data_IF_821964315496
#
_entry.id   IF_821964315496
#
_cell.length_a   1.000
_cell.length_b   1.000
_cell.length_c   1.000
_cell.angle_alpha   90.00
_cell.angle_beta   90.00
_cell.angle_gamma   90.00
#
_symmetry.space_group_name_H-M   'P 1'
#
loop_
_entity.id
_entity.type
_entity.pdbx_description
1 polymer ?
#
# COMPACT_ATOMS: atom_id res chain seq x y z
N UNK A 1 -5.05 11.54 -5.63
CA UNK A 1 -4.38 10.29 -6.43
C UNK A 1 -4.89 9.17 -6.94
N UNK A 2 -5.07 9.14 -8.02
CA UNK A 2 -6.23 8.22 -8.98
C UNK A 2 -6.00 7.37 -9.84
N UNK A 3 -4.21 7.12 -9.88
CA UNK A 3 -3.54 6.20 -10.44
C UNK A 3 -3.77 4.87 -9.79
N UNK A 4 -4.71 4.04 -11.18
CA UNK A 4 -4.83 2.87 -11.23
C UNK A 4 -3.61 2.12 -11.78
N UNK A 5 -2.98 1.88 -10.58
CA UNK A 5 -1.20 1.17 -10.72
C UNK A 5 -1.54 -0.15 -11.29
N UNK A 6 -0.42 0.39 -12.99
CA UNK A 6 -0.36 -1.08 -13.80
C UNK A 6 -0.53 -2.13 -13.08
N UNK A 7 -0.86 -3.45 -14.27
CA UNK A 7 -0.36 -4.62 -13.77
C UNK A 7 0.68 -4.65 -13.40
N UNK A 8 1.81 -4.19 -13.84
CA UNK A 8 3.03 -4.25 -13.58
C UNK A 8 3.85 -3.65 -12.96
N UNK A 9 3.13 -2.94 -11.88
CA UNK A 9 3.70 -2.01 -10.86
C UNK A 9 3.03 -3.69 -9.63
N UNK A 10 1.68 -3.63 -9.71
CA UNK A 10 1.20 -5.25 -8.69
C UNK A 10 2.46 -6.28 -8.72
N UNK A 11 3.04 -6.53 -10.02
CA UNK A 11 3.83 -7.67 -10.25
C UNK A 11 5.06 -7.57 -9.59
N UNK A 12 5.74 -6.15 -9.57
CA UNK A 12 6.68 -6.02 -8.59
C UNK A 12 6.06 -5.82 -7.12
N UNK A 13 5.28 -5.32 -6.95
CA UNK A 13 5.52 -5.57 -5.23
C UNK A 13 5.05 -6.88 -4.89
N UNK A 14 4.34 -7.58 -5.81
CA UNK A 14 4.24 -9.40 -5.21
C UNK A 14 5.47 -9.67 -5.26
N UNK A 15 6.22 -9.43 -6.02
CA UNK A 15 7.43 -10.35 -6.25
C UNK A 15 8.69 -9.28 -4.85
N UNK A 16 8.63 -8.04 -4.84
CA UNK A 16 9.13 -7.83 -3.30
C UNK A 16 8.60 -8.36 -2.31
N UNK A 17 7.92 -8.71 -1.82
CA UNK A 17 7.10 -9.12 -0.99
C UNK A 17 6.90 -10.87 -0.39
N UNK A 18 7.87 -11.27 -2.38
CA UNK A 18 8.10 -12.85 -1.94
C UNK A 18 6.46 -13.76 -2.59
N UNK A 19 5.53 -13.26 -2.87
CA UNK A 19 4.41 -13.85 -3.29
C UNK A 19 4.84 -14.21 -5.34
N UNK A 20 4.00 -15.01 -5.05
CA UNK A 20 4.08 -16.06 -6.88
C UNK A 20 2.84 -15.98 -7.33
N UNK A 21 1.96 -14.87 -6.98
CA UNK A 21 0.78 -14.24 -7.63
C UNK A 21 0.38 -14.60 -9.12
N UNK A 22 -0.31 -14.79 -9.59
CA UNK A 22 -0.58 -14.65 -11.15
C UNK A 22 -1.02 -13.15 -11.50
N UNK A 23 -1.65 -13.12 -12.73
CA UNK A 23 -1.82 -11.87 -13.12
C UNK A 23 -3.21 -11.88 -12.96
N UNK A 24 -4.09 -12.87 -13.01
CA UNK A 24 -5.52 -12.70 -12.48
C UNK A 24 -5.78 -12.60 -11.07
N UNK A 25 -4.86 -12.92 -10.21
CA UNK A 25 -5.03 -12.76 -8.66
C UNK A 25 -4.33 -11.27 -8.60
N UNK A 26 -3.46 -10.92 -9.49
CA UNK A 26 -3.31 -9.72 -9.16
C UNK A 26 -4.50 -8.59 -9.68
N UNK A 27 -5.34 -8.89 -10.58
CA UNK A 27 -6.36 -8.39 -10.81
C UNK A 27 -7.42 -8.23 -10.04
N UNK A 28 -7.57 -9.53 -9.37
CA UNK A 28 -8.75 -9.59 -8.04
C UNK A 28 -8.44 -8.75 -7.48
N UNK A 29 -7.23 -8.68 -6.73
CA UNK A 29 -6.59 -7.73 -5.26
C UNK A 29 -6.75 -6.41 -5.64
N UNK A 30 -6.59 -5.64 -7.00
CA UNK A 30 -6.90 -4.34 -7.27
C UNK A 30 -7.92 -3.55 -6.80
N UNK A 31 -9.04 -4.03 -6.60
CA UNK A 31 -9.95 -3.06 -6.15
C UNK A 31 -9.49 -2.88 -4.65
N UNK A 32 -9.36 -3.62 -4.00
CA UNK A 32 -9.05 -4.19 -2.40
C UNK A 32 -7.25 -2.96 -2.20
N UNK A 33 -6.64 -3.21 -3.00
CA UNK A 33 -5.18 -2.30 -2.91
C UNK A 33 -5.47 -1.41 -2.92
N UNK A 34 -6.42 -0.86 -3.91
CA UNK A 34 -6.79 0.51 -4.12
C UNK A 34 -7.47 1.44 -3.23
N UNK A 35 -8.51 0.39 -2.82
CA UNK A 35 -9.19 0.90 -1.52
C UNK A 35 -8.00 1.06 -0.17
N UNK A 36 -7.41 0.38 0.05
CA UNK A 36 -6.39 0.73 1.16
C UNK A 36 -5.54 1.73 1.10
N UNK A 37 -5.46 1.97 -0.06
CA UNK A 37 -4.13 3.05 -0.83
C UNK A 37 -4.84 4.09 -0.48
N UNK A 38 -5.92 4.31 -1.00
CA UNK A 38 -7.04 5.62 -0.59
C UNK A 38 -7.46 5.95 0.68
N UNK A 39 -7.28 5.04 1.68
CA UNK A 39 -7.81 5.08 3.04
C UNK A 39 -5.93 5.74 3.58
N UNK A 40 -4.89 5.36 3.03
CA UNK A 40 -3.61 5.40 3.81
C UNK A 40 -3.23 7.09 3.22
N UNK A 41 -3.76 7.65 2.15
CA UNK A 41 -3.90 8.86 1.35
C UNK A 41 -4.50 10.15 2.10
N UNK A 42 -5.36 9.50 3.58
CA UNK A 42 -5.95 10.52 4.38
C UNK A 42 -4.75 10.46 5.59
N UNK A 43 -3.62 10.25 5.94
CA UNK A 43 -2.87 10.51 6.19
C UNK A 43 -1.95 11.57 6.25
N UNK A 44 -1.88 11.96 5.20
CA UNK A 44 -0.87 12.81 4.83
C UNK A 44 -1.69 13.56 5.14
N UNK A 45 -2.93 14.43 5.75
CA UNK A 45 -3.71 15.48 6.24
C UNK A 45 -3.18 15.69 7.33
N UNK A 46 -2.12 14.47 8.54
CA UNK A 46 -1.91 14.74 9.61
C UNK A 46 -0.92 15.55 10.07
N UNK A 47 -0.81 16.61 10.85
CA UNK A 47 0.44 17.89 10.94
C UNK A 47 1.48 16.87 11.70
N UNK A 48 2.56 16.55 10.81
CA UNK A 48 3.63 15.66 11.37
C UNK A 48 4.90 16.12 11.78
N UNK A 49 5.00 17.85 11.51
CA UNK A 49 6.16 18.31 11.26
C UNK A 49 6.89 18.63 12.29
N UNK A 50 6.07 18.50 14.15
CA UNK A 50 6.94 18.41 14.97
C UNK A 50 6.99 16.87 15.90
N UNK A 51 6.66 16.02 15.34
CA UNK A 51 6.21 14.59 15.38
C UNK A 51 7.63 13.51 15.10
N UNK A 52 8.79 13.20 16.32
CA UNK A 52 9.76 12.43 15.93
C UNK A 52 9.54 10.91 15.34
N UNK A 53 9.77 10.27 14.36
CA UNK A 53 9.50 8.82 14.07
C UNK A 53 9.66 7.63 15.03
N UNK A 54 8.53 7.54 15.53
CA UNK A 54 8.88 6.09 16.42
C UNK A 54 9.34 5.11 15.67
N UNK A 55 10.24 4.11 16.21
CA UNK A 55 10.97 2.88 15.77
C UNK A 55 10.36 1.87 16.61
N UNK A 56 9.81 2.55 17.92
CA UNK A 56 9.48 1.33 18.52
C UNK A 56 7.65 0.85 18.63
N UNK A 57 7.22 -0.08 18.70
CA UNK A 57 5.97 -0.79 18.57
C UNK A 57 5.94 -1.42 20.06
N UNK A 58 5.13 -0.62 20.26
CA UNK A 58 4.47 -0.95 21.76
C UNK A 58 3.31 -1.52 21.74
N UNK A 59 3.58 -2.93 21.67
CA UNK A 59 2.33 -3.94 21.74
C UNK A 59 2.32 -3.86 23.40
N UNK A 60 0.55 -3.40 23.22
CA UNK A 60 -0.02 -3.25 24.65
C UNK A 60 -0.88 -4.46 24.93
#
# INVERSE_FOLDING_TARGET
MDAVFDLATLRGAARVAGFTWTDEELEALRPVIQASLRLLATLDTLPLDAVEPTTQYRIL
#
